data_IF_419532765494
#
_entry.id   IF_419532765494
#
_cell.length_a   1.000
_cell.length_b   1.000
_cell.length_c   1.000
_cell.angle_alpha   90.00
_cell.angle_beta   90.00
_cell.angle_gamma   90.00
#
_symmetry.space_group_name_H-M   'P 1'
#
loop_
_entity.id
_entity.type
_entity.pdbx_description
1 polymer ?
#
# COMPACT_ATOMS: atom_id res chain seq x y z
N UNK A 1 -9.92 24.46 1.44
CA UNK A 1 -8.67 23.10 0.93
C UNK A 1 -8.88 23.20 -0.37
N UNK A 2 -8.28 24.17 -1.29
CA UNK A 2 -8.81 24.52 -2.61
C UNK A 2 -8.32 23.61 -3.96
N UNK A 3 -7.46 22.81 -4.05
CA UNK A 3 -6.79 22.40 -5.48
C UNK A 3 -6.72 20.91 -4.93
N UNK A 4 -7.63 20.19 -4.45
CA UNK A 4 -8.26 18.81 -4.96
C UNK A 4 -9.27 18.94 -6.39
N UNK A 5 -8.26 17.95 -7.19
CA UNK A 5 -8.93 17.56 -8.60
C UNK A 5 -10.18 17.12 -8.66
N UNK A 6 -11.31 18.29 -8.79
CA UNK A 6 -12.82 18.26 -8.29
C UNK A 6 -13.64 16.81 -9.66
N UNK A 7 -12.93 16.91 -10.93
CA UNK A 7 -13.78 16.36 -12.33
C UNK A 7 -12.34 15.48 -12.67
N UNK A 8 -11.36 14.51 -12.32
CA UNK A 8 -10.30 14.12 -12.99
C UNK A 8 -11.05 13.11 -13.83
N UNK A 9 -10.37 13.27 -14.93
CA UNK A 9 -10.88 12.51 -15.90
C UNK A 9 -12.06 12.73 -16.87
N UNK A 10 -12.38 13.90 -16.77
CA UNK A 10 -13.53 14.60 -17.90
C UNK A 10 -12.98 14.58 -19.23
N UNK A 11 -12.14 14.71 -19.28
CA UNK A 11 -11.27 15.03 -20.43
C UNK A 11 -10.22 13.61 -21.17
N UNK A 12 -10.70 12.61 -20.73
CA UNK A 12 -10.33 11.13 -20.62
C UNK A 12 -8.55 10.84 -20.32
N UNK A 13 -8.29 11.30 -19.65
CA UNK A 13 -6.84 11.35 -18.82
C UNK A 13 -7.30 10.39 -17.96
N UNK A 14 -5.98 10.06 -17.59
CA UNK A 14 -6.28 8.20 -16.62
C UNK A 14 -4.81 8.59 -15.60
N UNK A 15 -4.94 8.19 -14.57
CA UNK A 15 -4.47 7.91 -13.21
C UNK A 15 -5.17 7.39 -12.48
N UNK A 16 -4.34 7.30 -11.15
CA UNK A 16 -4.91 6.57 -9.65
C UNK A 16 -4.08 7.52 -8.94
N UNK A 17 -4.59 7.97 -7.33
CA UNK A 17 -4.48 8.69 -6.55
C UNK A 17 -3.14 8.45 -6.04
N UNK A 18 -1.83 9.37 -5.41
CA UNK A 18 -0.46 9.22 -5.49
C UNK A 18 -0.52 7.61 -4.27
N UNK A 19 -1.46 8.28 -2.91
CA UNK A 19 -1.12 7.88 -2.00
C UNK A 19 -1.43 5.80 -2.18
N UNK A 20 -2.03 5.51 -3.38
CA UNK A 20 -2.41 4.18 -3.66
C UNK A 20 -1.56 3.66 -4.36
N UNK A 21 -0.28 4.46 -4.84
CA UNK A 21 0.42 3.59 -5.51
C UNK A 21 1.79 3.47 -4.65
N UNK A 22 1.97 4.39 -3.62
CA UNK A 22 2.73 4.63 -2.49
C UNK A 22 2.77 3.23 -1.56
N UNK A 23 1.10 3.28 -1.32
CA UNK A 23 0.56 2.10 -0.43
C UNK A 23 1.52 0.55 -1.16
N UNK A 24 0.71 0.48 -2.06
CA UNK A 24 1.42 -0.37 -3.57
C UNK A 24 2.96 -1.04 -3.40
N UNK A 25 3.84 -0.11 -3.49
CA UNK A 25 5.04 0.31 -3.42
C UNK A 25 5.34 -0.18 -1.96
N UNK A 26 5.16 0.56 -1.01
CA UNK A 26 5.28 -0.28 0.61
C UNK A 26 4.94 -1.57 0.80
N UNK A 27 4.09 -2.10 0.26
CA UNK A 27 3.31 -3.24 0.22
C UNK A 27 4.59 -4.84 -0.76
N UNK A 28 5.17 -3.93 -1.66
CA UNK A 28 6.14 -4.34 -2.41
C UNK A 28 7.54 -4.98 -1.51
N UNK A 29 7.98 -3.69 -0.53
CA UNK A 29 9.40 -3.28 -0.15
C UNK A 29 9.14 -4.49 1.06
N UNK A 30 7.50 -4.73 1.67
CA UNK A 30 7.14 -5.44 3.00
C UNK A 30 7.31 -7.15 2.65
N UNK A 31 7.77 -6.98 1.24
CA UNK A 31 7.86 -8.88 0.74
C UNK A 31 6.90 -9.72 1.28
N UNK A 32 5.66 -9.06 0.77
CA UNK A 32 4.39 -10.45 0.94
C UNK A 32 4.63 -11.50 0.12
N UNK A 33 4.15 -12.49 1.14
CA UNK A 33 4.04 -13.90 0.17
C UNK A 33 3.61 -14.49 -1.00
N UNK A 34 4.48 -14.49 -2.41
CA UNK A 34 4.35 -14.22 -3.60
C UNK A 34 3.37 -15.03 -4.16
N UNK A 35 3.06 -16.44 -3.40
CA UNK A 35 2.11 -17.64 -4.22
C UNK A 35 0.57 -16.82 -3.51
N UNK A 36 -0.35 -16.89 -4.42
CA UNK A 36 -1.54 -16.52 -4.44
C UNK A 36 -2.71 -17.47 -2.97
N UNK A 37 -2.97 -16.61 -2.06
CA UNK A 37 -4.12 -17.46 -0.79
C UNK A 37 -4.79 -18.81 -1.49
N UNK A 38 -5.23 -18.96 -2.90
CA UNK A 38 -6.21 -19.60 -3.16
C UNK A 38 -5.52 -21.17 -3.58
N UNK A 39 -4.02 -21.01 -3.51
CA UNK A 39 -3.12 -22.24 -3.69
C UNK A 39 -2.89 -22.78 -2.14
N UNK A 40 -2.89 -23.65 -2.42
CA UNK A 40 -2.16 -24.66 -1.23
C UNK A 40 -0.81 -24.19 -0.61
N UNK A 41 0.55 -24.13 -1.39
CA UNK A 41 1.40 -23.54 -0.51
C UNK A 41 0.93 -22.03 -0.24
N UNK A 42 0.44 -20.82 -0.87
CA UNK A 42 0.03 -19.53 -0.82
C UNK A 42 -0.92 -19.70 0.97
N UNK A 43 -1.92 -20.62 0.74
CA UNK A 43 -3.06 -20.61 2.17
C UNK A 43 -1.77 -21.09 3.00
N UNK A 44 -1.16 -22.48 3.13
CA UNK A 44 -0.23 -22.92 4.27
C UNK A 44 0.69 -21.89 4.62
N UNK A 45 1.57 -21.33 3.85
CA UNK A 45 2.50 -19.94 4.25
C UNK A 45 2.10 -19.54 5.39
N UNK A 46 0.81 -18.28 4.82
CA UNK A 46 -0.23 -17.20 5.49
C UNK A 46 -0.84 -17.91 6.98
N UNK A 47 -1.34 -19.13 6.73
CA UNK A 47 -1.61 -19.57 7.91
C UNK A 47 -0.33 -20.34 9.22
N UNK A 48 0.55 -20.84 8.40
CA UNK A 48 2.25 -20.90 9.72
C UNK A 48 2.55 -19.30 9.69
N UNK A 49 2.58 -18.39 9.14
CA UNK A 49 2.66 -16.99 9.27
C UNK A 49 2.45 -16.47 10.52
N UNK A 50 1.06 -16.81 10.58
CA UNK A 50 -0.02 -16.17 11.41
C UNK A 50 -0.09 -16.63 13.02
N UNK A 51 0.10 -17.81 12.83
CA UNK A 51 0.21 -18.98 13.96
C UNK A 51 1.37 -19.53 13.99
N UNK A 52 2.48 -18.98 13.79
CA UNK A 52 3.99 -19.63 14.04
C UNK A 52 4.13 -18.93 15.80
N UNK A 53 3.76 -18.13 16.46
CA UNK A 53 3.41 -18.18 17.91
C UNK A 53 2.79 -17.76 18.44
N UNK A 54 2.35 -17.94 19.73
CA UNK A 54 1.04 -16.81 20.76
C UNK A 54 1.16 -15.47 20.11
N UNK A 55 2.11 -14.83 20.10
CA UNK A 55 2.09 -13.22 19.95
C UNK A 55 1.57 -13.27 18.55
N UNK A 56 1.87 -14.17 17.48
CA UNK A 56 1.44 -13.91 15.90
C UNK A 56 -0.24 -14.08 15.62
N UNK A 57 -0.45 -15.24 16.13
CA UNK A 57 -1.85 -15.71 16.97
C UNK A 57 -2.53 -14.43 17.48
N UNK A 58 -2.66 -13.40 18.74
CA UNK A 58 -2.90 -12.39 18.83
C UNK A 58 -3.12 -11.62 18.56
N UNK A 59 -1.98 -11.21 17.56
CA UNK A 59 -1.98 -9.96 16.34
C UNK A 59 -2.93 -10.47 15.41
N UNK A 60 -2.93 -11.83 15.12
CA UNK A 60 -3.96 -11.94 13.74
C UNK A 60 -5.27 -12.23 13.92
N UNK A 61 -5.70 -12.23 15.58
CA UNK A 61 -6.42 -12.14 15.66
C UNK A 61 -7.44 -10.47 15.91
N UNK A 62 -6.29 -9.99 16.25
CA UNK A 62 -6.75 -8.39 16.31
C UNK A 62 -6.47 -7.76 15.11
N UNK A 63 -6.03 -8.42 13.97
CA UNK A 63 -6.30 -8.45 12.28
C UNK A 63 -7.63 -8.82 12.18
N UNK A 64 -8.63 -9.33 13.09
CA UNK A 64 -9.92 -9.87 12.25
C UNK A 64 -9.74 -11.53 11.61
N UNK A 65 -8.55 -12.07 12.02
CA UNK A 65 -8.78 -13.70 12.40
C UNK A 65 -9.72 -14.30 13.02
N UNK A 66 -10.99 -15.05 12.56
CA UNK A 66 -11.67 -15.47 13.77
C UNK A 66 -12.06 -16.69 13.35
N UNK A 67 -11.56 -17.57 12.61
CA UNK A 67 -11.62 -19.01 12.18
C UNK A 67 -11.00 -19.76 13.85
N UNK A 68 -11.54 -21.36 13.87
CA UNK A 68 -11.24 -21.48 15.04
C UNK A 68 -10.00 -22.20 15.06
N UNK A 69 -9.30 -22.85 15.83
CA UNK A 69 -7.93 -23.30 16.00
C UNK A 69 -8.21 -24.78 15.32
N UNK A 70 -9.31 -25.62 15.49
CA UNK A 70 -9.66 -26.82 14.80
C UNK A 70 -9.97 -26.49 13.34
N UNK A 71 -10.42 -25.47 12.85
CA UNK A 71 -10.12 -24.83 10.88
C UNK A 71 -9.10 -24.65 10.53
N UNK A 72 -8.34 -24.00 11.36
CA UNK A 72 -6.83 -23.58 10.93
C UNK A 72 -5.97 -24.74 11.03
N UNK A 73 -6.14 -26.11 12.25
CA UNK A 73 -5.33 -27.20 11.84
C UNK A 73 -6.08 -28.14 10.60
N UNK A 74 -7.37 -28.12 10.45
CA UNK A 74 -8.03 -28.35 9.34
C UNK A 74 -7.37 -28.39 8.24
N UNK A 75 -7.41 -26.94 7.64
CA UNK A 75 -6.71 -26.20 6.92
C UNK A 75 -5.43 -26.74 6.37
N UNK A 76 -4.57 -26.41 7.52
CA UNK A 76 -2.90 -26.46 7.55
C UNK A 76 -2.33 -27.87 6.88
N UNK A 77 -3.71 -28.97 7.49
CA UNK A 77 -3.66 -30.22 6.92
C UNK A 77 -4.07 -30.53 5.91
N UNK A 78 -4.79 -29.76 4.93
CA UNK A 78 -5.61 -29.56 4.08
C UNK A 78 -6.83 -30.74 4.01
N UNK A 79 -7.16 -31.35 4.52
CA UNK A 79 -8.42 -31.89 4.90
C UNK A 79 -9.63 -31.08 4.78
N UNK A 80 -9.98 -29.68 4.73
CA UNK A 80 -10.66 -29.21 4.60
C UNK A 80 -9.87 -27.96 3.84
N UNK A 81 -11.06 -27.80 2.81
CA UNK A 81 -11.63 -26.47 1.37
C UNK A 81 -11.68 -25.40 2.08
N UNK A 82 -11.22 -24.06 2.33
CA UNK A 82 -11.40 -22.74 2.92
C UNK A 82 -12.02 -21.99 1.55
N UNK A 83 -13.55 -21.26 2.24
CA UNK A 83 -14.47 -20.61 1.20
C UNK A 83 -13.58 -19.44 0.74
N UNK A 84 -13.90 -18.58 0.08
CA UNK A 84 -13.83 -17.30 -1.08
C UNK A 84 -13.40 -16.33 0.41
N UNK A 85 -14.63 -16.25 1.48
CA UNK A 85 -14.76 -15.48 2.47
C UNK A 85 -13.77 -15.61 3.53
N UNK A 86 -13.29 -17.01 3.81
CA UNK A 86 -12.05 -17.47 4.62
C UNK A 86 -10.91 -17.05 4.09
N UNK A 87 -10.52 -17.47 2.26
CA UNK A 87 -9.06 -17.02 1.97
C UNK A 87 -9.18 -15.62 2.33
N UNK A 88 -10.23 -15.00 1.83
CA UNK A 88 -10.04 -13.30 2.12
C UNK A 88 -9.60 -12.87 3.34
N UNK A 89 -10.42 -13.29 4.40
CA UNK A 89 -9.93 -13.04 5.77
C UNK A 89 -8.59 -13.74 6.02
N UNK A 90 -7.88 -14.76 6.03
CA UNK A 90 -6.75 -15.56 5.97
C UNK A 90 -5.78 -14.17 5.65
N UNK A 91 -6.10 -13.79 3.73
CA UNK A 91 -4.98 -12.64 3.15
C UNK A 91 -5.19 -11.24 3.93
N UNK A 92 -6.35 -10.90 4.44
CA UNK A 92 -6.31 -9.46 5.11
C UNK A 92 -5.71 -9.59 6.25
N UNK A 93 -5.73 -10.32 7.13
CA UNK A 93 -5.15 -10.57 8.39
C UNK A 93 -3.86 -11.09 8.37
N UNK A 94 -3.71 -12.07 7.41
CA UNK A 94 -1.53 -11.95 7.20
C UNK A 94 -1.03 -10.33 6.35
N UNK A 95 -1.41 -9.67 5.79
CA UNK A 95 -0.89 -8.40 5.24
C UNK A 95 -0.57 -7.23 6.57
N UNK A 96 -1.79 -7.22 7.50
CA UNK A 96 -2.40 -6.61 8.48
C UNK A 96 -0.79 -7.04 9.38
N UNK A 97 -0.83 -8.26 9.72
CA UNK A 97 0.33 -8.51 10.61
C UNK A 97 1.29 -8.53 10.08
N UNK A 98 1.72 -8.43 8.89
CA UNK A 98 2.85 -8.56 8.28
C UNK A 98 3.92 -7.45 8.46
N UNK A 99 2.32 -5.72 8.00
CA UNK A 99 3.03 -4.61 7.83
C UNK A 99 3.11 -4.02 9.22
N UNK A 100 2.66 -4.49 10.13
CA UNK A 100 2.85 -3.98 11.75
C UNK A 100 4.47 -4.73 12.06
N UNK A 101 4.37 -5.83 11.90
CA UNK A 101 5.95 -6.63 12.01
C UNK A 101 6.95 -5.74 11.21
N UNK A 102 6.89 -5.20 9.77
CA UNK A 102 7.80 -4.63 9.10
C UNK A 102 7.92 -3.18 9.13
N UNK A 103 7.09 -2.37 9.85
CA UNK A 103 6.88 -1.01 9.65
C UNK A 103 7.90 0.04 10.21
N UNK A 104 8.52 -1.25 11.29
CA UNK A 104 9.89 -0.36 11.57
C UNK A 104 11.16 -0.32 10.92
N UNK A 105 11.23 -1.52 10.78
CA UNK A 105 12.39 -1.77 9.84
C UNK A 105 12.26 -0.57 8.25
N UNK A 106 11.02 -0.93 7.49
CA UNK A 106 11.11 -0.43 6.78
C UNK A 106 10.71 1.30 6.80
N UNK A 107 10.44 1.89 7.86
CA UNK A 107 10.58 3.42 8.51
C UNK A 107 12.29 4.10 8.33
N UNK A 108 12.69 2.59 8.98
CA UNK A 108 14.24 3.34 8.98
C UNK A 108 15.16 3.15 7.90
N UNK A 109 14.61 1.95 7.14
CA UNK A 109 15.39 2.03 6.00
C UNK A 109 14.66 3.55 4.71
N UNK A 110 13.67 3.58 4.87
CA UNK A 110 13.53 4.64 4.07
C UNK A 110 13.53 6.55 4.52
N UNK A 111 13.79 6.60 5.72
CA UNK A 111 14.56 7.52 6.65
C UNK A 111 16.02 7.67 5.85
N UNK A 112 16.51 6.00 5.80
CA UNK A 112 18.33 6.27 5.39
C UNK A 112 19.18 7.08 6.20
N UNK A 113 18.70 7.05 7.68
CA UNK A 113 19.79 8.21 8.13
C UNK A 113 19.12 9.74 8.17
N UNK A 114 18.49 10.16 8.00
CA UNK A 114 17.52 11.31 7.87
C UNK A 114 18.33 11.30 5.86
N UNK A 115 18.89 10.97 5.50
CA UNK A 115 18.92 11.42 3.87
C UNK A 115 17.78 11.80 3.20
N UNK A 116 16.44 10.53 3.88
CA UNK A 116 15.21 10.27 3.01
C UNK A 116 15.50 9.23 1.67
N UNK A 117 14.39 9.07 1.43
CA UNK A 117 14.22 8.25 -0.04
C UNK A 117 13.74 9.22 -1.37
N UNK A 118 14.73 9.43 -2.20
CA UNK A 118 14.08 9.94 -3.29
C UNK A 118 12.97 9.14 -4.27
N UNK A 119 11.81 9.83 -4.31
CA UNK A 119 10.76 9.74 -4.63
C UNK A 119 9.90 10.82 -6.16
N UNK A 120 9.94 9.43 -6.99
CA UNK A 120 9.62 9.75 -8.48
C UNK A 120 8.02 9.73 -8.64
N UNK A 121 8.01 10.70 -9.24
CA UNK A 121 6.21 11.39 -9.61
C UNK A 121 5.93 11.44 -11.24
N UNK A 122 5.29 10.36 -11.72
CA UNK A 122 5.04 9.93 -12.91
C UNK A 122 3.64 10.55 -13.67
N UNK A 123 3.67 12.03 -14.55
CA UNK A 123 2.34 12.32 -14.57
C UNK A 123 0.70 11.38 -14.91
N UNK A 124 -0.07 11.90 -14.80
CA UNK A 124 -1.73 11.45 -15.56
C UNK A 124 -0.95 11.05 -16.71
N UNK A 125 -1.65 9.71 -17.72
CA UNK A 125 -1.84 9.48 -19.29
C UNK A 125 -2.59 10.18 -19.39
N UNK A 126 -2.45 11.31 -20.82
CA UNK A 126 -3.13 11.86 -21.49
C UNK A 126 -3.32 11.40 -22.93
N UNK A 127 -2.75 10.42 -23.12
CA UNK A 127 -2.95 9.55 -25.10
C UNK A 127 -4.73 9.69 -25.73
N UNK A 128 -5.53 9.36 -24.35
CA UNK A 128 -7.22 9.21 -24.93
C UNK A 128 -7.59 10.74 -24.88
N UNK A 129 -6.77 11.84 -23.89
CA UNK A 129 -7.38 13.41 -24.02
C UNK A 129 -7.09 13.89 -25.28
N UNK A 130 -7.77 14.88 -25.62
CA UNK A 130 -7.90 15.37 -27.66
C UNK A 130 -6.55 16.60 -27.37
N UNK A 131 -6.19 16.43 -28.30
CA UNK A 131 -4.50 17.39 -28.50
C UNK A 131 -4.73 18.72 -27.92
N UNK A 132 -6.00 19.58 -28.17
CA UNK A 132 -5.94 21.05 -27.57
C UNK A 132 -6.45 21.26 -26.55
N UNK A 133 -6.56 19.96 -25.62
CA UNK A 133 -6.46 20.07 -24.10
C UNK A 133 -5.31 19.69 -23.33
N UNK A 134 -4.70 18.51 -24.13
CA UNK A 134 -3.54 18.17 -23.27
C UNK A 134 -2.19 19.40 -22.99
N UNK A 135 -1.69 19.00 -21.77
CA UNK A 135 -0.93 19.87 -20.76
C UNK A 135 0.24 19.28 -20.57
N UNK A 136 1.45 19.75 -21.10
CA UNK A 136 3.06 19.53 -20.42
C UNK A 136 2.76 19.30 -19.39
N UNK A 137 2.86 18.36 -18.25
CA UNK A 137 2.78 18.10 -16.92
C UNK A 137 4.06 16.93 -16.96
N UNK A 138 5.12 17.58 -16.40
CA UNK A 138 6.77 17.00 -15.98
C UNK A 138 7.04 16.11 -15.59
N UNK A 139 7.98 15.14 -15.39
CA UNK A 139 8.24 14.48 -14.42
C UNK A 139 8.90 14.73 -13.19
N UNK A 140 8.76 14.41 -12.47
CA UNK A 140 8.99 15.48 -11.01
C UNK A 140 9.41 14.44 -10.24
N UNK A 141 10.57 14.71 -9.48
CA UNK A 141 11.11 13.86 -8.10
C UNK A 141 11.09 15.06 -6.90
N UNK A 142 11.28 14.41 -5.65
CA UNK A 142 11.62 14.81 -4.06
C UNK A 142 12.49 13.70 -3.83
N UNK A 143 13.13 14.22 -3.11
CA UNK A 143 13.65 13.23 -1.34
C UNK A 143 12.38 13.49 -0.05
N UNK A 144 12.28 12.44 0.26
CA UNK A 144 11.25 12.51 1.02
C UNK A 144 11.92 11.84 2.71
N UNK A 145 11.24 12.82 3.04
CA UNK A 145 12.39 12.37 4.76
C UNK A 145 10.52 12.26 5.94
N UNK A 146 10.64 12.69 5.91
CA UNK A 146 8.82 13.05 6.26
C UNK A 146 8.35 11.05 6.61
N UNK A 147 8.38 9.85 6.51
CA UNK A 147 8.16 8.88 6.28
C UNK A 147 7.31 8.34 7.43
N UNK A 148 7.16 9.00 8.79
CA UNK A 148 6.94 8.41 10.01
C UNK A 148 5.12 8.24 9.82
N UNK A 149 4.30 9.80 9.25
CA UNK A 149 3.14 9.66 9.22
C UNK A 149 2.48 8.79 8.02
N UNK A 150 3.09 8.47 6.76
CA UNK A 150 2.62 7.75 5.86
C UNK A 150 3.16 6.15 6.26
N UNK A 151 3.90 5.74 7.22
CA UNK A 151 4.33 4.33 7.22
C UNK A 151 3.41 4.06 8.12
N UNK A 152 2.81 5.28 9.44
CA UNK A 152 1.84 4.73 10.45
C UNK A 152 0.65 4.66 9.85
N UNK A 153 -0.06 5.12 8.66
CA UNK A 153 -1.62 5.18 7.78
C UNK A 153 -1.68 3.93 7.32
N UNK A 154 0.05 3.43 6.83
CA UNK A 154 -0.16 2.79 5.72
C UNK A 154 -0.12 0.87 6.50
N UNK A 155 0.24 1.04 7.99
CA UNK A 155 0.72 -0.08 9.11
C UNK A 155 -0.59 -0.40 9.54
N UNK A 156 -1.19 0.77 9.79
CA UNK A 156 -2.70 0.42 10.69
C UNK A 156 -4.07 0.56 8.89
N UNK A 157 -3.44 0.33 7.67
CA UNK A 157 -4.18 -0.11 7.08
C UNK A 157 -5.45 0.94 6.79
N UNK A 158 -4.79 2.33 7.30
CA UNK A 158 -5.75 3.89 7.28
C UNK A 158 -5.64 4.40 5.77
N UNK A 159 -6.14 4.15 4.49
CA UNK A 159 -6.24 4.16 3.47
C UNK A 159 -6.30 6.25 3.49
N UNK A 160 -7.51 6.12 4.17
CA UNK A 160 -7.93 7.84 4.09
C UNK A 160 -6.79 8.84 5.33
N UNK A 161 -5.87 8.18 6.26
CA UNK A 161 -4.82 8.62 6.56
C UNK A 161 -3.81 8.27 6.08
N UNK A 162 -3.62 7.51 4.89
CA UNK A 162 -2.27 7.42 3.99
C UNK A 162 -2.55 8.41 3.14
N UNK A 163 -4.09 8.81 2.33
CA UNK A 163 -4.02 9.80 1.48
C UNK A 163 -3.73 11.20 1.76
N UNK A 164 -4.35 11.63 3.19
CA UNK A 164 -4.02 12.68 4.27
C UNK A 164 -2.46 12.90 4.53
N UNK A 165 -1.89 12.21 5.22
CA UNK A 165 -0.37 11.90 5.41
C UNK A 165 0.45 12.34 4.02
N UNK A 166 0.34 11.45 2.92
CA UNK A 166 0.82 11.60 1.70
C UNK A 166 0.72 13.05 1.26
N UNK A 167 -0.44 13.81 0.75
CA UNK A 167 -0.27 15.33 0.87
C UNK A 167 0.19 15.97 1.38
N UNK A 168 -0.21 16.08 2.78
CA UNK A 168 0.40 17.18 3.49
C UNK A 168 1.70 17.13 3.70
N UNK A 169 2.54 15.78 3.78
CA UNK A 169 4.09 15.48 4.20
C UNK A 169 5.18 15.38 2.77
N UNK A 170 4.41 15.00 1.70
CA UNK A 170 4.81 14.88 0.56
C UNK A 170 4.53 16.00 -0.73
N UNK A 171 2.96 15.76 -0.95
CA UNK A 171 2.89 16.19 -2.39
C UNK A 171 2.51 17.89 -2.37
N UNK A 172 2.49 18.36 -0.84
CA UNK A 172 2.59 20.14 -0.53
C UNK A 172 4.59 20.63 -1.10
N UNK A 173 5.08 19.49 -1.10
CA UNK A 173 6.59 19.68 -1.43
C UNK A 173 6.81 20.30 -2.56
N UNK A 174 5.62 19.53 -3.39
CA UNK A 174 6.34 20.01 -5.32
C UNK A 174 5.51 21.42 -5.30
N UNK A 175 5.16 22.28 -4.61
CA UNK A 175 5.10 23.34 -4.64
C UNK A 175 3.69 23.90 -5.54
N UNK A 176 3.55 24.88 -6.14
CA UNK A 176 2.13 25.38 -6.63
C UNK A 176 1.17 24.54 -7.73
N UNK A 177 2.45 23.07 -7.98
CA UNK A 177 1.41 22.56 -8.82
C UNK A 177 1.53 21.43 -8.87
N UNK A 178 1.37 21.27 -7.41
CA UNK A 178 1.43 19.46 -6.58
C UNK A 178 -0.05 19.40 -7.24
N UNK A 179 -1.14 19.99 -7.35
CA UNK A 179 -2.97 19.40 -7.55
C UNK A 179 -2.17 18.59 -9.30
N UNK A 180 -1.45 18.73 -9.61
CA UNK A 180 -0.95 18.19 -11.18
C UNK A 180 -0.77 16.74 -10.67
N UNK A 181 -0.66 16.54 -9.46
CA UNK A 181 0.22 14.79 -9.08
C UNK A 181 -0.71 14.12 -8.05
N UNK A 182 -2.25 14.91 -7.81
CA UNK A 182 -2.79 13.65 -7.28
C UNK A 182 -3.28 12.90 -7.74
N UNK A 183 -3.11 12.92 -9.00
CA UNK A 183 -3.50 11.73 -9.62
C UNK A 183 -1.87 11.66 -10.62
N UNK A 184 -1.70 10.03 -10.35
CA UNK A 184 -0.25 9.79 -10.82
C UNK A 184 -0.39 8.71 -11.81
N UNK A 185 0.44 8.47 -12.98
CA UNK A 185 0.61 6.68 -13.50
C UNK A 185 1.50 5.65 -12.56
N UNK A 186 2.49 6.62 -12.20
CA UNK A 186 3.46 5.90 -11.31
C UNK A 186 4.08 6.37 -10.48
N UNK A 187 4.10 6.15 -9.14
CA UNK A 187 5.01 6.41 -7.92
C UNK A 187 6.40 5.69 -7.56
N UNK A 188 7.99 5.57 -8.02
CA UNK A 188 9.04 5.13 -8.21
C UNK A 188 9.49 5.54 -6.88
N UNK A 189 10.37 4.29 -6.13
CA UNK A 189 11.25 4.72 -4.94
C UNK A 189 12.74 4.37 -5.10
N UNK A 190 13.16 5.14 -5.51
CA UNK A 190 15.08 4.83 -5.70
C UNK A 190 15.46 4.81 -3.82
N UNK A 191 15.11 3.63 -3.86
CA UNK A 191 15.40 3.33 -1.98
C UNK A 191 16.40 1.89 -1.78
#
# INVERSE_FOLDING_TARGET
>A
MPERNIEFGAYGAQGVKGHELVARRLDSLAGFIASPVTTRRGLTARLRYLTSSPRQLTAARAAGLTISARTIKAQLEGTRRPSARTLRQIHTAYQQVRRQNVARHLLARLNRQGRGTRVEFHPVNQSAVDRPRQRVVEYRTLNVRKWERIVAAWEAGDDAGLDTAWVDEVVVDLGSQWGQYEYVTNIGFAA
#
